data_IF_647730869219
#
_entry.id   IF_647730869219
#
_cell.length_a   1.000
_cell.length_b   1.000
_cell.length_c   1.000
_cell.angle_alpha   90.00
_cell.angle_beta   90.00
_cell.angle_gamma   90.00
#
_symmetry.space_group_name_H-M   'P 1'
#
loop_
_entity.id
_entity.type
_entity.pdbx_description
1 polymer ?
#
# COMPACT_ATOMS: atom_id res chain seq x y z
N UNK A 1 -4.90 -10.20 2.70
CA UNK A 1 -3.74 -10.11 1.18
C UNK A 1 -2.79 -10.82 1.46
N UNK A 2 -2.25 -11.50 0.62
CA UNK A 2 -1.09 -11.99 0.79
C UNK A 2 -0.20 -12.52 -0.66
N UNK A 3 1.04 -12.81 -1.11
CA UNK A 3 1.91 -13.05 -2.24
C UNK A 3 1.70 -14.70 -2.51
N UNK A 4 0.93 -14.77 -3.64
CA UNK A 4 0.96 -16.32 -4.44
C UNK A 4 2.09 -16.24 -5.74
N UNK A 5 2.93 -17.26 -5.57
CA UNK A 5 3.22 -17.74 -6.78
C UNK A 5 2.71 -18.90 -7.18
N UNK A 6 2.32 -18.18 -9.16
CA UNK A 6 1.73 -19.12 -9.90
C UNK A 6 3.09 -20.46 -10.21
N UNK A 7 2.78 -21.83 -11.00
CA UNK A 7 3.43 -22.64 -11.51
C UNK A 7 4.89 -22.01 -11.80
N UNK A 8 4.85 -21.10 -12.60
CA UNK A 8 5.80 -20.17 -13.41
C UNK A 8 7.03 -19.61 -12.39
N UNK A 9 6.63 -19.52 -10.65
CA UNK A 9 7.35 -18.55 -9.80
C UNK A 9 7.13 -17.22 -9.87
N UNK A 10 6.30 -16.62 -10.69
CA UNK A 10 5.63 -14.72 -10.80
C UNK A 10 4.85 -15.20 -9.57
N UNK A 11 4.89 -13.93 -8.69
CA UNK A 11 4.37 -13.29 -7.74
C UNK A 11 3.05 -12.80 -8.04
N UNK A 12 1.77 -12.83 -7.53
CA UNK A 12 0.76 -11.90 -7.68
C UNK A 12 0.23 -11.67 -5.84
N UNK A 13 -0.15 -10.27 -6.07
CA UNK A 13 -0.91 -9.70 -4.60
C UNK A 13 -2.17 -10.58 -4.36
N UNK A 14 -3.04 -11.38 -3.91
CA UNK A 14 -4.07 -12.15 -3.78
C UNK A 14 -5.03 -10.90 -3.12
N UNK A 15 -6.38 -11.11 -2.67
CA UNK A 15 -7.21 -10.57 -1.83
C UNK A 15 -7.85 -11.99 -2.14
N UNK A 16 -8.28 -12.84 -0.83
CA UNK A 16 -8.75 -13.92 -0.51
C UNK A 16 -9.95 -13.52 0.34
N UNK A 17 -11.03 -13.75 -0.09
CA UNK A 17 -12.45 -13.54 0.62
C UNK A 17 -13.16 -15.32 0.75
N UNK A 18 -13.27 -16.08 1.75
CA UNK A 18 -14.10 -17.34 1.92
C UNK A 18 -15.11 -17.09 3.15
N UNK A 19 -15.96 -17.98 3.21
CA UNK A 19 -17.04 -18.19 3.41
C UNK A 19 -17.38 -20.04 3.90
N UNK A 20 -17.33 -20.51 5.17
CA UNK A 20 -17.71 -21.90 5.17
C UNK A 20 -19.29 -22.17 4.79
N UNK A 21 -19.67 -22.94 4.15
CA UNK A 21 -20.92 -22.93 2.97
C UNK A 21 -21.77 -24.09 3.97
N UNK A 22 -21.06 -24.91 4.50
CA UNK A 22 -21.70 -26.36 5.38
C UNK A 22 -20.51 -26.60 6.26
N UNK A 23 -21.65 -27.28 7.08
CA UNK A 23 -21.03 -27.93 8.81
C UNK A 23 -21.41 -29.15 8.75
N UNK A 24 -20.94 -29.68 9.51
CA UNK A 24 -21.07 -30.70 10.20
C UNK A 24 -21.79 -30.80 11.41
N UNK A 25 -23.00 -31.91 12.40
CA UNK A 25 -23.38 -31.99 13.27
C UNK A 25 -22.67 -31.36 14.97
N UNK A 26 -21.33 -31.53 14.57
CA UNK A 26 -20.45 -31.28 15.26
C UNK A 26 -19.80 -29.97 14.86
N UNK A 27 -20.07 -28.90 14.27
CA UNK A 27 -19.59 -27.86 13.78
C UNK A 27 -18.54 -27.67 12.95
N UNK A 28 -18.14 -28.85 12.51
CA UNK A 28 -17.01 -28.87 11.89
C UNK A 28 -16.85 -28.31 10.38
N UNK A 29 -16.07 -27.27 9.99
CA UNK A 29 -16.28 -27.32 8.21
C UNK A 29 -16.46 -28.27 7.39
N UNK A 30 -17.70 -28.37 6.78
CA UNK A 30 -17.42 -29.63 5.54
C UNK A 30 -17.04 -29.11 4.10
N UNK A 31 -17.39 -27.59 4.26
CA UNK A 31 -17.61 -27.27 2.47
C UNK A 31 -17.21 -25.60 3.29
N UNK A 32 -16.14 -25.03 2.02
CA UNK A 32 -15.59 -23.48 1.97
C UNK A 32 -15.89 -23.21 0.61
N UNK A 33 -16.59 -22.17 0.52
CA UNK A 33 -16.30 -21.01 -0.91
C UNK A 33 -15.53 -19.94 -0.57
N UNK A 34 -14.59 -19.42 -1.35
CA UNK A 34 -14.22 -18.28 -1.64
C UNK A 34 -13.81 -17.93 -3.08
N UNK A 35 -13.33 -16.43 -3.02
CA UNK A 35 -13.01 -16.17 -4.02
C UNK A 35 -11.50 -15.45 -3.68
N UNK A 36 -10.39 -15.50 -4.97
CA UNK A 36 -9.41 -14.61 -5.26
C UNK A 36 -9.67 -13.83 -6.34
N UNK A 37 -9.06 -12.62 -5.68
CA UNK A 37 -8.91 -11.52 -6.84
C UNK A 37 -7.49 -10.83 -6.84
N UNK A 38 -7.10 -10.42 -7.91
CA UNK A 38 -5.32 -10.11 -8.29
C UNK A 38 -5.68 -8.52 -8.07
N UNK A 39 -4.95 -8.21 -6.60
CA UNK A 39 -4.61 -6.94 -6.51
C UNK A 39 -3.42 -6.25 -6.74
N UNK A 40 -2.74 -7.14 -7.73
CA UNK A 40 -1.58 -6.64 -7.83
C UNK A 40 -1.30 -5.32 -8.30
N UNK A 41 -2.12 -4.64 -9.31
CA UNK A 41 -2.07 -3.63 -10.12
C UNK A 41 -2.49 -2.15 -9.00
N UNK A 42 -3.47 -3.03 -8.42
CA UNK A 42 -3.96 -1.71 -6.69
C UNK A 42 -2.53 -1.36 -5.87
N UNK A 43 -1.67 -2.72 -5.75
CA UNK A 43 -0.72 -2.33 -4.85
C UNK A 43 0.53 -1.79 -5.86
N UNK A 44 0.96 -1.84 -7.06
CA UNK A 44 1.31 -0.78 -8.01
C UNK A 44 0.88 0.50 -7.79
N UNK A 45 -0.72 0.66 -7.76
CA UNK A 45 -1.41 2.25 -7.83
C UNK A 45 -0.49 2.84 -6.41
N UNK A 46 -0.96 1.94 -5.05
CA UNK A 46 -0.58 2.49 -3.84
C UNK A 46 0.81 2.78 -3.23
N UNK A 47 1.46 2.08 -4.02
CA UNK A 47 3.20 2.65 -3.71
C UNK A 47 3.31 3.42 -4.78
N UNK A 48 3.11 3.84 -5.90
CA UNK A 48 2.71 5.10 -6.96
C UNK A 48 2.56 6.58 -6.08
N UNK A 49 1.20 6.35 -5.60
CA UNK A 49 0.84 7.34 -4.82
C UNK A 49 1.24 8.14 -3.81
N UNK A 50 1.94 6.57 -2.76
CA UNK A 50 2.65 7.07 -1.88
C UNK A 50 4.14 7.31 -2.14
N UNK A 51 4.65 6.93 -2.95
CA UNK A 51 5.92 7.54 -3.56
C UNK A 51 5.95 9.15 -4.02
N UNK A 52 4.87 9.11 -4.69
CA UNK A 52 4.97 11.07 -5.39
C UNK A 52 4.17 11.84 -3.84
N UNK A 53 3.42 11.45 -3.19
CA UNK A 53 3.61 12.20 -1.98
C UNK A 53 4.67 12.40 -0.81
N UNK A 54 5.08 11.38 -0.84
CA UNK A 54 6.55 11.89 -0.24
C UNK A 54 7.40 12.61 -0.85
N UNK A 55 7.77 12.30 -2.04
CA UNK A 55 8.24 13.52 -3.05
C UNK A 55 7.38 14.94 -2.90
N UNK A 56 6.53 15.09 -3.12
CA UNK A 56 5.81 16.45 -3.18
C UNK A 56 6.26 16.63 -1.14
N UNK A 57 5.94 16.38 -0.14
CA UNK A 57 5.96 16.64 1.13
C UNK A 57 8.04 16.61 1.15
N UNK A 58 9.05 16.34 0.51
CA UNK A 58 10.36 16.13 0.58
C UNK A 58 10.62 17.54 -0.09
N UNK A 59 9.75 17.93 -1.31
CA UNK A 59 10.17 19.17 -2.04
C UNK A 59 9.26 20.43 -1.11
N UNK A 60 8.09 20.19 -0.57
CA UNK A 60 7.48 21.72 0.13
C UNK A 60 8.45 21.86 1.42
N UNK A 61 9.00 20.72 1.85
CA UNK A 61 9.74 20.94 3.00
C UNK A 61 11.42 21.58 3.02
N UNK A 62 11.75 21.11 1.82
CA UNK A 62 13.11 21.94 1.49
C UNK A 62 12.36 23.66 1.13
N UNK A 63 11.84 23.55 0.66
CA UNK A 63 11.33 24.99 0.53
C UNK A 63 11.48 25.83 1.06
N UNK A 64 10.30 25.06 2.46
CA UNK A 64 9.84 26.34 3.53
C UNK A 64 11.20 26.50 3.98
N UNK A 65 12.43 25.40 4.45
CA UNK A 65 13.64 25.93 4.98
C UNK A 65 14.50 26.87 4.30
N UNK A 66 14.33 26.58 2.82
CA UNK A 66 14.94 27.62 2.01
C UNK A 66 14.68 29.17 2.15
N UNK A 67 13.20 29.16 2.27
CA UNK A 67 12.68 30.19 2.65
C UNK A 67 12.98 31.22 3.65
N UNK A 68 13.10 30.23 4.88
CA UNK A 68 13.41 30.33 6.27
C UNK A 68 14.59 30.70 6.78
N UNK A 69 15.50 30.48 5.89
CA UNK A 69 17.09 30.76 6.16
C UNK A 69 17.16 31.95 5.23
N UNK A 70 16.35 32.09 4.00
CA UNK A 70 17.10 33.67 3.75
C UNK A 70 16.23 34.84 4.35
N UNK A 71 15.08 34.38 4.86
CA UNK A 71 14.49 35.79 5.71
C UNK A 71 15.25 35.54 6.98
N UNK A 72 15.89 34.59 7.40
CA UNK A 72 16.66 35.37 8.77
C UNK A 72 18.06 35.97 8.26
N UNK A 73 18.40 35.40 7.33
CA UNK A 73 19.35 36.35 6.83
C UNK A 73 19.24 37.68 6.67
N UNK A 74 18.20 38.11 5.78
CA UNK A 74 17.89 39.17 5.58
C UNK A 74 17.55 40.16 6.47
N UNK A 75 16.73 39.54 7.49
CA UNK A 75 16.81 40.73 9.24
C UNK A 75 17.83 40.43 10.03
N UNK A 76 18.58 39.80 9.86
CA UNK A 76 19.82 40.40 10.73
C UNK A 76 21.17 40.53 9.55
N UNK A 77 21.49 41.33 8.78
CA UNK A 77 22.61 42.09 7.91
C UNK A 77 23.49 42.38 9.23
N UNK A 78 24.88 41.65 8.41
CA UNK A 78 26.09 42.27 9.20
C UNK A 78 26.68 43.45 8.47
#
# INVERSE_FOLDING_TARGET
>A
EYRYADARGEYAWLLSRGKVLERDSEGRALRIAGTHVDITRLKRVQEELRSASLEAQAASQAKSRFLSSMSHELRTPL
#
